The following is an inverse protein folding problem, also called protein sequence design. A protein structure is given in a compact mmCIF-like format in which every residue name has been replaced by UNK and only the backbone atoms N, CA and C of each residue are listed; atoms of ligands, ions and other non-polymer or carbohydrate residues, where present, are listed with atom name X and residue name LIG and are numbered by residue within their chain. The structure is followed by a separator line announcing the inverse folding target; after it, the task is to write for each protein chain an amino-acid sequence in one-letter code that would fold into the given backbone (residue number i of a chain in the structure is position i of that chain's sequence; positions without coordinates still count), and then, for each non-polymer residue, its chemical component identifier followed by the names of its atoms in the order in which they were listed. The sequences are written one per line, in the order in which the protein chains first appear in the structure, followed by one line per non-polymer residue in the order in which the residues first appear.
data_IF_491115734968
#
_entry.id   IF_491115734968
#
_cell.length_a   1.000
_cell.length_b   1.000
_cell.length_c   1.000
_cell.angle_alpha   90.00
_cell.angle_beta   90.00
_cell.angle_gamma   90.00
#
_symmetry.space_group_name_H-M   'P 1'
#
loop_
_entity.id
_entity.type
_entity.pdbx_description
1 polymer ?
#
# COMPACT_ATOMS: atom_id res chain seq x y z
N UNK A 1 -8.19 12.87 11.28
CA UNK A 1 -7.41 12.72 9.80
C UNK A 1 -7.28 10.86 10.60
N UNK A 2 -7.10 10.11 9.62
CA UNK A 2 -6.33 9.08 9.11
C UNK A 2 -5.23 8.91 9.48
N UNK A 3 -4.62 8.49 9.75
CA UNK A 3 -3.00 7.87 9.84
C UNK A 3 -2.49 7.37 8.49
N UNK A 4 -1.20 7.32 7.81
CA UNK A 4 -0.64 7.05 6.84
C UNK A 4 -0.93 5.21 6.71
N UNK A 5 -0.85 4.48 8.13
CA UNK A 5 -0.69 3.39 8.25
C UNK A 5 -2.84 3.56 8.18
N UNK A 6 -3.41 4.15 8.61
CA UNK A 6 -4.76 3.72 8.40
C UNK A 6 -5.12 3.79 6.76
N UNK A 7 -4.79 4.73 6.58
CA UNK A 7 -4.97 4.69 4.91
C UNK A 7 -4.10 3.55 4.00
N UNK A 8 -3.27 3.29 4.45
CA UNK A 8 -2.01 2.09 3.58
C UNK A 8 -3.28 1.01 3.77
N UNK A 9 -3.99 0.79 4.82
CA UNK A 9 -4.94 -0.83 5.26
C UNK A 9 -5.83 -0.72 4.48
N UNK A 10 -6.28 0.78 4.19
CA UNK A 10 -7.42 1.04 3.57
C UNK A 10 -6.79 0.46 2.00
N UNK A 11 -6.40 1.41 1.07
CA UNK A 11 -6.14 1.36 -0.36
C UNK A 11 -5.93 -0.10 -0.40
N UNK A 12 -4.32 -0.91 0.33
CA UNK A 12 -4.35 -2.70 -0.08
C UNK A 12 -5.19 -3.07 -0.11
N UNK A 13 -6.66 -2.93 0.98
CA UNK A 13 -7.53 -3.77 1.26
C UNK A 13 -8.52 -3.76 -0.45
N UNK A 14 -8.80 -2.57 -0.63
CA UNK A 14 -9.05 -1.52 -1.92
C UNK A 14 -8.66 -2.44 -3.37
N UNK A 15 -7.41 -2.53 -3.46
CA UNK A 15 -6.21 -3.11 -4.30
C UNK A 15 -6.39 -4.74 -4.57
N UNK A 16 -6.48 -4.94 -3.41
CA UNK A 16 -6.58 -6.88 -3.12
C UNK A 16 -8.05 -7.31 -3.59
N UNK A 17 -8.87 -6.88 -3.38
CA UNK A 17 -10.57 -6.50 -3.65
C UNK A 17 -10.69 -6.37 -5.53
N UNK A 18 -9.70 -5.51 -5.61
CA UNK A 18 -9.75 -4.91 -7.10
C UNK A 18 -9.26 -6.14 -8.06
N UNK A 19 -7.99 -7.04 -7.67
CA UNK A 19 -7.02 -7.50 -8.20
C UNK A 19 -7.42 -9.22 -7.35
N UNK A 20 -8.07 -9.44 -6.40
CA UNK A 20 -8.80 -10.63 -5.87
C UNK A 20 -8.35 -11.57 -6.79
N UNK A 21 -8.84 -11.57 -8.85
CA UNK A 21 -9.21 -12.55 -9.38
C UNK A 21 -7.37 -12.90 -10.36
N UNK A 22 -6.70 -11.81 -9.58
CA UNK A 22 -4.86 -11.74 -10.77
C UNK A 22 -4.48 -12.66 -9.60
N UNK A 23 -3.71 -13.54 -10.28
CA UNK A 23 -2.77 -14.50 -9.88
C UNK A 23 -1.32 -14.27 -9.58
N UNK A 24 -1.08 -12.27 -9.38
CA UNK A 24 -0.16 -11.57 -9.19
C UNK A 24 -0.88 -10.54 -8.41
N UNK A 25 -1.65 -10.59 -7.34
CA UNK A 25 -2.28 -9.45 -6.65
C UNK A 25 -1.11 -8.74 -5.99
N UNK A 26 0.13 -9.10 -5.22
CA UNK A 26 1.03 -8.18 -5.03
C UNK A 26 1.95 -7.38 -5.46
N UNK A 27 1.97 -8.03 -7.11
CA UNK A 27 2.55 -6.59 -7.71
C UNK A 27 1.71 -5.29 -7.69
N UNK A 28 0.66 -5.21 -7.02
CA UNK A 28 0.12 -3.97 -7.16
C UNK A 28 -0.07 -3.06 -5.85
N UNK A 29 0.90 -3.77 -5.03
CA UNK A 29 0.69 -3.08 -3.83
C UNK A 29 2.65 -3.84 -3.48
N UNK A 30 3.03 -3.72 -4.03
CA UNK A 30 4.60 -4.02 -3.90
C UNK A 30 5.43 -2.67 -3.51
N UNK A 31 5.86 -2.37 -2.78
CA UNK A 31 6.55 -1.19 -1.97
C UNK A 31 8.08 -0.97 -3.12
N UNK A 32 9.02 -1.94 -3.72
CA UNK A 32 9.87 -1.87 -4.29
C UNK A 32 9.07 -1.06 -6.19
N UNK A 33 8.50 -1.14 -6.01
CA UNK A 33 7.77 -0.74 -7.37
C UNK A 33 7.47 1.01 -7.57
N UNK A 34 8.12 1.82 -8.57
CA UNK A 34 7.77 3.24 -7.89
C UNK A 34 6.61 3.71 -8.64
N UNK A 35 5.77 2.77 -9.26
CA UNK A 35 4.24 3.48 -9.85
C UNK A 35 3.74 3.02 -8.78
N UNK A 36 3.69 2.11 -8.28
CA UNK A 36 2.81 1.74 -6.98
C UNK A 36 3.16 2.87 -5.91
N UNK A 37 4.21 3.30 -5.47
CA UNK A 37 4.75 4.55 -4.61
C UNK A 37 3.80 5.61 -4.54
N UNK A 38 4.16 6.07 -6.36
CA UNK A 38 3.33 7.21 -6.88
C UNK A 38 1.31 6.88 -6.08
N UNK A 39 0.91 5.41 -6.93
CA UNK A 39 -0.78 5.35 -7.30
C UNK A 39 -0.90 5.23 -5.32
N UNK A 40 -0.18 5.23 -4.82
CA UNK A 40 -0.53 4.99 -3.16
C UNK A 40 -0.47 6.79 -2.63
N UNK A 41 0.71 7.70 -3.03
CA UNK A 41 0.96 8.75 -2.14
C UNK A 41 -0.32 9.98 -3.15
N UNK A 42 -0.95 9.64 -4.57
CA UNK A 42 -1.62 10.13 -5.14
C UNK A 42 -3.05 9.93 -4.74
N UNK A 43 -3.56 8.67 -4.10
CA UNK A 43 -4.60 7.60 -3.49
C UNK A 43 -4.56 8.72 -1.86
N UNK A 44 -3.90 8.79 -1.30
CA UNK A 44 -3.61 9.50 -0.02
C UNK A 44 -3.76 11.14 0.34
N UNK A 45 -3.18 11.42 -1.12
CA UNK A 45 -3.21 13.18 -1.07
C UNK A 45 -1.70 13.63 -0.41
N UNK A 46 -0.88 12.66 -0.62
CA UNK A 46 0.55 13.33 -0.09
C UNK A 46 1.06 14.43 -1.21
N UNK A 47 1.56 15.61 -0.76
CA UNK A 47 2.39 16.59 -1.38
C UNK A 47 3.31 16.18 -1.87
N UNK A 48 4.45 14.91 -1.50
CA UNK A 48 5.37 14.03 -2.15
C UNK A 48 5.18 12.82 -2.25
N UNK A 49 5.94 12.10 -3.16
CA UNK A 49 5.62 10.60 -3.11
C UNK A 49 6.43 10.23 -1.88
N UNK A 50 5.84 8.74 -1.49
CA UNK A 50 6.37 8.64 -0.40
C UNK A 50 7.37 7.50 -0.39
N UNK A 51 8.13 7.26 0.17
CA UNK A 51 9.91 6.99 -0.28
C UNK A 51 9.12 5.30 -0.14
N UNK A 52 10.41 4.36 -0.83
CA UNK A 52 10.54 3.12 -0.52
C UNK A 52 10.45 2.89 0.97
N UNK A 53 11.22 3.13 1.81
CA UNK A 53 11.51 2.61 3.01
C UNK A 53 9.95 3.33 3.91
N UNK A 54 9.67 4.40 3.69
CA UNK A 54 8.20 4.38 4.41
C UNK A 54 7.35 3.88 3.77
N UNK A 55 6.90 3.34 2.68
CA UNK A 55 6.20 2.16 2.12
C UNK A 55 6.43 1.08 2.30
N UNK A 56 7.61 0.56 2.65
CA UNK A 56 8.00 -0.90 3.11
C UNK A 56 7.50 -0.86 4.62
N UNK A 57 7.67 0.34 5.71
CA UNK A 57 7.59 0.11 7.14
C UNK A 57 6.00 0.04 6.87
N UNK A 58 5.14 0.52 5.86
CA UNK A 58 3.56 0.25 6.35
C UNK A 58 3.10 -1.26 5.62
N UNK A 59 3.90 -1.38 4.73
CA UNK A 59 3.78 -3.00 4.11
C UNK A 59 4.06 -4.15 5.05
N UNK A 60 5.45 -4.07 5.91
CA UNK A 60 5.71 -4.84 6.92
C UNK A 60 4.46 -4.86 8.41
N UNK A 61 4.29 -3.90 8.68
CA UNK A 61 3.13 -3.77 9.68
C UNK A 61 2.08 -4.11 9.27
N UNK A 62 1.59 -4.07 7.97
CA UNK A 62 0.62 -4.63 7.49
C UNK A 62 0.21 -6.34 7.82
N UNK A 63 1.73 -6.92 7.07
CA UNK A 63 1.68 -8.39 6.94
C UNK A 63 1.85 -8.64 8.17
N UNK A 64 2.89 -8.03 8.87
CA UNK A 64 2.46 -8.66 10.91
C UNK A 64 1.38 -8.33 11.36
N UNK A 65 0.60 -7.56 10.94
CA UNK A 65 -0.75 -7.45 11.92
C UNK A 65 -1.96 -8.51 11.51
N UNK A 66 -1.61 -8.85 10.08
CA UNK A 66 -2.26 -9.79 9.28
C UNK A 66 -1.93 -11.70 10.05
N UNK A 67 -0.83 -11.72 10.57
CA UNK A 67 -0.13 -13.07 10.97
C UNK A 67 -0.85 -13.78 12.27
N UNK A 68 -1.85 -12.57 12.95
CA UNK A 68 -2.49 -13.30 14.29
C UNK A 68 -4.06 -13.38 14.17
#
# INVERSE_FOLDING_TARGET
MKSLKELYHEWRDEIEKRHKDKKDAKKYFDSTDPEVRKEFSKWVGLQNEITYAEMFALENEFEIGREI
#
